data_IF_433393651700
#
_entry.id   IF_433393651700
#
_cell.length_a   1.000
_cell.length_b   1.000
_cell.length_c   1.000
_cell.angle_alpha   90.00
_cell.angle_beta   90.00
_cell.angle_gamma   90.00
#
_symmetry.space_group_name_H-M   'P 1'
#
loop_
_entity.id
_entity.type
_entity.pdbx_description
1 polymer ?
#
# COMPACT_ATOMS: atom_id res chain seq x y z
N UNK A 1 8.17 19.24 15.37
CA UNK A 1 6.80 19.41 15.19
C UNK A 1 6.26 20.33 14.14
N UNK A 2 4.85 19.71 13.08
CA UNK A 2 4.42 21.02 12.52
C UNK A 2 5.05 20.34 10.86
N UNK A 3 3.80 19.36 10.34
CA UNK A 3 4.40 18.67 9.33
C UNK A 3 3.13 17.86 8.89
N UNK A 4 2.20 17.82 9.32
CA UNK A 4 0.67 16.87 9.66
C UNK A 4 -0.55 17.60 8.92
N UNK A 5 0.06 18.05 7.76
CA UNK A 5 -1.19 18.41 6.45
C UNK A 5 -1.12 18.91 5.21
N UNK A 6 -0.29 18.74 4.74
CA UNK A 6 0.22 18.99 3.18
C UNK A 6 -1.38 18.02 2.26
N UNK A 7 -1.76 17.10 2.39
CA UNK A 7 -2.73 16.77 2.01
C UNK A 7 -3.89 17.73 1.11
N UNK A 8 -4.21 18.62 1.90
CA UNK A 8 -5.37 19.08 1.20
C UNK A 8 -4.94 20.63 0.25
N UNK A 9 -3.67 20.62 0.20
CA UNK A 9 -2.88 21.63 0.06
C UNK A 9 -2.90 21.76 -1.78
N UNK A 10 -2.14 20.68 -2.25
CA UNK A 10 -1.88 20.78 -3.37
C UNK A 10 -2.68 19.59 -4.48
N UNK A 11 -3.81 19.46 -4.24
CA UNK A 11 -4.47 18.78 -4.58
C UNK A 11 -4.46 18.24 -6.46
N UNK A 12 -3.97 18.77 -7.13
CA UNK A 12 -3.86 18.56 -8.56
C UNK A 12 -2.28 19.09 -8.72
N UNK A 13 -1.14 19.25 -7.89
CA UNK A 13 0.10 19.67 -7.66
C UNK A 13 1.04 18.15 -7.79
N UNK A 14 2.30 18.34 -8.45
CA UNK A 14 4.14 17.69 -8.52
C UNK A 14 4.66 18.92 -7.31
N UNK A 15 4.99 18.04 -6.06
CA UNK A 15 5.66 18.74 -4.99
C UNK A 15 6.86 17.53 -4.88
N UNK A 16 8.04 18.37 -4.38
CA UNK A 16 8.94 17.71 -4.08
C UNK A 16 9.33 17.62 -2.18
N UNK A 17 8.89 16.68 -1.68
CA UNK A 17 9.53 16.11 -0.31
C UNK A 17 11.06 16.10 0.10
N UNK A 18 11.39 16.43 0.66
CA UNK A 18 12.97 16.36 1.35
C UNK A 18 12.80 14.75 1.96
N UNK A 19 13.59 13.76 2.47
CA UNK A 19 13.63 12.54 2.50
C UNK A 19 15.39 12.01 2.88
N UNK A 20 15.20 11.34 3.96
CA UNK A 20 16.83 10.46 4.17
C UNK A 20 17.27 10.75 2.91
N UNK A 21 18.17 11.20 2.85
CA UNK A 21 19.03 10.57 1.67
C UNK A 21 19.14 11.35 -0.20
N UNK A 22 17.54 11.44 -0.23
CA UNK A 22 16.99 12.31 -1.25
C UNK A 22 15.54 12.70 -1.25
N UNK A 23 15.05 13.25 -2.38
CA UNK A 23 13.93 14.31 -3.24
C UNK A 23 12.84 12.62 -3.13
N UNK A 24 11.45 12.74 -2.22
CA UNK A 24 10.79 11.96 -3.21
C UNK A 24 9.71 13.04 -4.15
N UNK A 25 9.28 12.87 -5.02
CA UNK A 25 8.49 13.94 -5.64
C UNK A 25 7.09 12.93 -5.65
N UNK A 26 5.88 13.60 -5.23
CA UNK A 26 4.61 13.70 -4.85
C UNK A 26 3.58 14.34 -6.07
N UNK A 27 3.09 13.31 -6.41
CA UNK A 27 1.97 13.90 -7.75
C UNK A 27 0.50 13.25 -7.60
N UNK A 28 0.16 14.14 -7.53
CA UNK A 28 -1.33 13.87 -6.52
C UNK A 28 -2.50 14.40 -7.92
N UNK A 29 -2.38 15.43 -9.05
CA UNK A 29 -2.98 15.41 -10.02
C UNK A 29 -3.53 14.34 -10.94
N UNK A 30 -4.67 14.35 -11.22
CA UNK A 30 -4.73 12.96 -12.66
C UNK A 30 -4.48 12.73 -13.49
N UNK A 31 -4.05 13.89 -14.00
CA UNK A 31 -3.67 13.71 -15.43
C UNK A 31 -1.80 13.34 -15.62
N UNK A 32 -1.13 14.31 -14.92
CA UNK A 32 0.07 13.73 -14.12
C UNK A 32 0.39 12.47 -13.55
N UNK A 33 -0.42 11.94 -12.81
CA UNK A 33 -0.40 10.04 -12.35
C UNK A 33 -0.66 9.71 -13.86
N UNK A 34 -1.74 9.70 -14.55
CA UNK A 34 -2.28 8.87 -16.07
C UNK A 34 -0.45 8.94 -16.76
N UNK A 35 -0.08 10.26 -16.58
CA UNK A 35 1.72 10.58 -17.85
C UNK A 35 2.55 9.50 -17.28
N UNK A 36 2.65 9.66 -15.77
CA UNK A 36 3.95 8.82 -14.95
C UNK A 36 3.67 7.28 -15.13
N UNK A 37 1.61 7.49 -15.11
CA UNK A 37 1.79 5.77 -15.60
C UNK A 37 1.95 4.89 -16.76
N UNK A 38 1.74 5.66 -17.40
CA UNK A 38 2.53 5.48 -19.11
C UNK A 38 3.79 5.96 -19.32
N UNK A 39 4.63 6.22 -18.00
CA UNK A 39 5.67 6.49 -18.75
C UNK A 39 6.30 5.34 -18.88
N UNK A 40 7.60 4.89 -19.65
CA UNK A 40 8.39 3.80 -19.94
C UNK A 40 9.44 3.57 -18.95
N UNK A 41 9.45 2.44 -18.07
CA UNK A 41 10.88 1.94 -17.32
C UNK A 41 11.90 2.73 -17.77
N UNK A 42 12.33 2.78 -18.33
CA UNK A 42 13.76 3.24 -18.33
C UNK A 42 13.89 5.21 -18.04
N UNK A 43 12.34 5.50 -18.18
CA UNK A 43 12.42 7.02 -18.07
C UNK A 43 12.34 6.54 -16.46
N UNK A 44 11.20 5.75 -16.09
CA UNK A 44 11.01 6.03 -14.70
C UNK A 44 10.55 4.54 -14.12
N UNK A 45 11.80 3.69 -13.85
CA UNK A 45 11.88 2.58 -13.18
C UNK A 45 11.09 1.85 -11.74
N UNK A 46 9.49 1.78 -11.77
CA UNK A 46 8.40 1.10 -10.89
C UNK A 46 9.66 0.25 -9.76
N UNK A 47 10.18 -0.89 -10.12
CA UNK A 47 11.12 -1.66 -9.77
C UNK A 47 11.97 -1.15 -8.53
N UNK A 48 13.21 -0.69 -9.36
CA UNK A 48 14.14 0.44 -8.23
C UNK A 48 13.21 1.57 -7.18
N UNK A 49 12.09 1.98 -7.74
CA UNK A 49 11.81 2.82 -6.93
C UNK A 49 10.86 1.91 -5.42
N UNK A 50 10.31 1.07 -5.51
CA UNK A 50 10.01 0.04 -4.85
C UNK A 50 11.14 -0.51 -3.73
N UNK A 51 12.20 -1.16 -4.83
CA UNK A 51 13.31 -1.38 -3.78
C UNK A 51 14.24 -0.43 -3.54
N UNK A 52 14.21 0.75 -3.64
CA UNK A 52 14.56 1.97 -2.75
C UNK A 52 13.49 2.19 -1.62
N UNK A 53 12.33 2.19 -1.72
CA UNK A 53 11.32 2.56 -0.37
C UNK A 53 11.04 1.68 0.35
N UNK A 54 11.44 0.56 -0.30
CA UNK A 54 11.04 -0.94 0.89
C UNK A 54 12.35 -1.44 1.41
N UNK A 55 13.69 -1.19 0.69
CA UNK A 55 14.89 -1.71 0.86
C UNK A 55 14.73 -3.45 0.95
N UNK A 56 14.24 -3.73 -0.15
CA UNK A 56 13.41 -4.78 -0.64
C UNK A 56 14.71 -6.17 -0.45
N UNK A 57 15.76 -5.74 -0.55
CA UNK A 57 16.70 -7.05 -0.39
C UNK A 57 16.98 -7.01 1.20
N UNK A 58 16.18 -6.34 2.26
CA UNK A 58 16.78 -6.76 3.47
C UNK A 58 15.76 -6.97 4.17
N UNK A 59 14.58 -6.31 3.58
CA UNK A 59 12.86 -6.63 4.12
C UNK A 59 12.14 -7.66 3.88
N UNK A 60 12.62 -8.34 2.37
CA UNK A 60 11.74 -9.46 2.03
C UNK A 60 12.84 -10.38 1.58
N UNK A 61 14.29 -10.15 1.40
CA UNK A 61 15.37 -11.03 0.83
C UNK A 61 15.71 -10.74 -0.48
N UNK A 62 17.11 -11.11 -0.89
CA UNK A 62 18.16 -10.56 -2.07
C UNK A 62 16.99 -11.36 -2.99
N UNK A 63 16.71 -12.24 -2.45
CA UNK A 63 16.13 -13.39 -4.05
C UNK A 63 14.24 -12.58 -4.38
N UNK A 64 14.14 -11.63 -3.59
CA UNK A 64 13.11 -10.96 -4.41
C UNK A 64 13.19 -9.97 -4.82
N UNK A 65 14.49 -9.21 -4.71
CA UNK A 65 15.12 -8.25 -5.22
C UNK A 65 15.33 -8.28 -6.85
N UNK A 66 16.26 -9.91 -6.87
CA UNK A 66 17.27 -10.15 -7.97
C UNK A 66 16.26 -11.07 -9.04
N UNK A 67 15.03 -11.75 -8.23
CA UNK A 67 14.27 -12.83 -9.12
C UNK A 67 12.94 -12.10 -9.00
N UNK A 68 12.01 -11.57 -9.94
CA UNK A 68 11.16 -10.83 -10.13
C UNK A 68 9.63 -12.35 -10.04
N UNK A 69 9.83 -13.51 -9.68
CA UNK A 69 9.34 -14.85 -9.41
C UNK A 69 8.03 -14.51 -8.96
N UNK A 70 7.66 -13.72 -8.00
CA UNK A 70 6.88 -13.34 -7.53
C UNK A 70 5.17 -12.78 -8.25
N UNK A 71 6.02 -12.19 -9.08
CA UNK A 71 5.25 -11.52 -10.04
C UNK A 71 4.16 -12.49 -10.67
N UNK A 72 4.67 -13.11 -11.36
CA UNK A 72 3.70 -14.56 -12.97
C UNK A 72 3.46 -14.96 -11.37
N UNK A 73 3.47 -15.23 -10.11
CA UNK A 73 2.42 -16.35 -8.80
C UNK A 73 1.54 -15.45 -9.14
N UNK A 74 1.43 -13.62 -8.23
CA UNK A 74 0.89 -13.26 -7.73
C UNK A 74 -0.35 -13.31 -8.87
N UNK A 75 0.22 -13.08 -10.04
CA UNK A 75 -0.69 -13.28 -11.18
C UNK A 75 -1.73 -14.45 -12.01
N UNK A 76 -1.22 -14.97 -12.25
CA UNK A 76 -1.83 -16.55 -12.77
C UNK A 76 -1.98 -17.36 -11.47
N UNK A 77 -2.00 -17.40 -10.29
CA UNK A 77 -2.13 -18.05 -8.88
C UNK A 77 -3.30 -17.22 -8.24
N UNK A 78 -2.33 -16.08 -7.35
CA UNK A 78 -3.39 -15.53 -6.47
C UNK A 78 -4.64 -14.87 -6.67
N UNK A 79 -4.49 -14.00 -8.04
CA UNK A 79 -5.88 -13.28 -8.55
C UNK A 79 -7.25 -14.66 -8.88
N UNK A 80 -6.51 -15.67 -9.42
CA UNK A 80 -7.30 -16.44 -10.08
C UNK A 80 -8.12 -17.19 -9.23
N UNK A 81 -7.67 -17.10 -7.80
CA UNK A 81 -7.88 -18.16 -6.80
C UNK A 81 -8.14 -17.35 -6.04
N UNK A 82 -8.65 -16.20 -6.10
CA UNK A 82 -9.34 -15.24 -5.17
C UNK A 82 -10.93 -15.51 -4.29
N UNK A 83 -11.38 -15.54 -5.44
CA UNK A 83 -12.67 -16.53 -5.29
C UNK A 83 -12.97 -17.45 -3.99
N UNK A 84 -12.26 -18.43 -4.08
CA UNK A 84 -11.61 -19.90 -3.52
C UNK A 84 -11.17 -19.47 -2.52
N UNK A 85 -10.22 -18.19 -2.11
CA UNK A 85 -9.22 -18.06 -1.18
C UNK A 85 -10.20 -16.86 0.31
N UNK A 86 -11.08 -16.18 -0.29
CA UNK A 86 -11.72 -15.00 0.37
C UNK A 86 -13.00 -15.66 1.09
N UNK A 87 -13.53 -17.04 1.42
CA UNK A 87 -14.45 -17.30 2.18
C UNK A 87 -13.46 -17.51 3.43
N UNK A 88 -12.42 -18.41 3.13
CA UNK A 88 -11.55 -18.62 4.51
C UNK A 88 -10.81 -17.09 5.55
N UNK A 89 -10.37 -16.69 4.07
CA UNK A 89 -9.82 -15.39 4.91
C UNK A 89 -10.74 -14.67 5.82
N UNK A 90 -12.02 -14.64 5.26
CA UNK A 90 -13.11 -13.92 5.92
C UNK A 90 -13.55 -14.20 7.26
N UNK A 91 -13.76 -15.77 7.52
CA UNK A 91 -13.91 -16.64 8.60
C UNK A 91 -12.50 -16.23 9.55
N UNK A 92 -11.05 -16.20 8.83
CA UNK A 92 -10.19 -15.77 9.39
C UNK A 92 -10.13 -14.51 10.21
N UNK A 93 -10.58 -13.73 9.83
CA UNK A 93 -10.47 -12.25 10.04
C UNK A 93 -11.81 -12.02 11.02
N UNK A 94 -12.85 -12.73 11.09
CA UNK A 94 -13.81 -13.02 11.76
C UNK A 94 -13.34 -13.24 13.47
N UNK A 95 -12.62 -14.65 13.17
CA UNK A 95 -12.20 -15.79 14.36
C UNK A 95 -10.84 -14.56 15.11
N UNK A 96 -9.98 -13.81 14.25
CA UNK A 96 -8.99 -12.92 15.00
C UNK A 96 -9.32 -11.80 15.51
N UNK A 97 -10.77 -11.30 15.11
CA UNK A 97 -10.76 -10.08 15.87
C UNK A 97 -11.56 -10.29 16.91
N UNK A 98 -12.55 -11.91 17.10
CA UNK A 98 -13.50 -12.13 17.95
C UNK A 98 -12.40 -12.52 19.37
N UNK A 99 -11.14 -12.97 19.23
CA UNK A 99 -10.33 -13.44 19.86
C UNK A 99 -9.23 -12.10 20.47
N UNK A 100 -9.13 -11.39 19.68
CA UNK A 100 -8.21 -10.20 20.16
C UNK A 100 -9.21 -9.25 20.78
N UNK A 101 -10.05 -8.76 19.95
CA UNK A 101 -10.93 -7.92 20.89
C UNK A 101 -11.58 -8.46 21.81
N UNK A 102 -12.11 -9.62 22.25
CA UNK A 102 -12.64 -10.11 23.06
C UNK A 102 -13.97 -9.90 23.19
N UNK A 103 -14.87 -9.87 21.84
CA UNK A 103 -16.20 -9.20 22.03
C UNK A 103 -17.04 -9.87 22.44
N UNK A 104 -16.99 -10.75 23.70
CA UNK A 104 -18.16 -11.07 24.53
C UNK A 104 -18.50 -10.09 25.71
N UNK A 105 -19.45 -9.28 25.26
CA UNK A 105 -20.23 -8.66 26.44
C UNK A 105 -20.16 -7.72 27.20
N UNK A 106 -19.39 -6.40 26.41
CA UNK A 106 -19.89 -5.31 26.70
C UNK A 106 -19.78 -3.81 25.30
N UNK A 107 -20.78 -4.32 24.74
CA UNK A 107 -21.38 -2.82 24.06
C UNK A 107 -22.46 -2.26 24.68
N UNK A 108 -22.52 -1.18 25.43
CA UNK A 108 -23.59 -0.36 25.81
C UNK A 108 -23.67 0.59 24.76
N UNK A 109 -24.85 0.57 23.75
CA UNK A 109 -25.20 1.41 22.74
C UNK A 109 -24.98 2.98 22.89
N UNK A 110 -23.88 3.13 21.86
CA UNK A 110 -23.82 4.51 22.31
C UNK A 110 -24.90 5.68 21.83
N UNK A 111 -25.52 5.88 23.42
CA UNK A 111 -26.52 7.20 23.01
C UNK A 111 -26.00 8.37 22.50
N UNK A 112 -26.38 8.84 21.40
CA UNK A 112 -26.29 10.02 20.61
C UNK A 112 -26.95 11.29 22.52
N UNK A 113 -26.05 11.87 22.30
CA UNK A 113 -26.75 13.76 23.22
C UNK A 113 -27.42 14.02 22.58
N UNK A 114 -28.56 14.25 23.15
CA UNK A 114 -29.39 15.07 22.84
C UNK A 114 -29.50 16.27 22.49
#
# INVERSE_FOLDING_TARGET
MNNVDNRFQYRDGIFKVPSFGRWKVIVTGKDAIEMVRKMPEDILSFQEGVNESLQVAYTLGPNVRDNSYHLPIFRNQLTRNLPALLPSVREEIIAAFSDALHLKGQYVAYQTPT
#
